data_IF_728346670361
#
_entry.id   IF_728346670361
#
_cell.length_a   1.000
_cell.length_b   1.000
_cell.length_c   1.000
_cell.angle_alpha   90.00
_cell.angle_beta   90.00
_cell.angle_gamma   90.00
#
_symmetry.space_group_name_H-M   'P 1'
#
loop_
_entity.id
_entity.type
_entity.pdbx_description
1 polymer ?
#
# COMPACT_ATOMS: atom_id res chain seq x y z
N UNK A 1 -32.11 17.47 -11.25
CA UNK A 1 -31.21 17.23 -12.65
C UNK A 1 -30.32 18.15 -13.10
N UNK A 2 -30.70 19.87 -13.18
CA UNK A 2 -29.60 20.49 -13.36
C UNK A 2 -28.82 21.31 -13.04
N UNK A 3 -28.47 21.04 -11.22
CA UNK A 3 -26.92 21.20 -10.73
C UNK A 3 -25.84 19.99 -10.98
N UNK A 4 -26.38 19.09 -11.48
CA UNK A 4 -25.39 18.14 -11.22
C UNK A 4 -24.38 18.03 -12.63
N UNK A 5 -25.08 18.27 -13.87
CA UNK A 5 -24.19 18.62 -15.14
C UNK A 5 -23.66 19.98 -14.50
N UNK A 6 -24.31 21.08 -13.80
CA UNK A 6 -23.09 22.29 -13.36
C UNK A 6 -21.80 22.10 -12.64
N UNK A 7 -21.87 21.06 -11.85
CA UNK A 7 -20.76 20.42 -11.59
C UNK A 7 -20.13 19.48 -12.35
N UNK A 8 -20.35 19.41 -12.93
CA UNK A 8 -19.72 18.50 -13.90
C UNK A 8 -18.57 19.03 -15.60
N UNK A 9 -19.50 20.79 -15.55
CA UNK A 9 -18.92 21.14 -16.75
C UNK A 9 -18.25 22.43 -15.74
N UNK A 10 -18.28 22.69 -14.53
CA UNK A 10 -17.35 23.25 -13.90
C UNK A 10 -15.77 22.47 -13.74
N UNK A 11 -16.10 21.39 -13.52
CA UNK A 11 -14.60 20.39 -13.13
C UNK A 11 -14.15 19.95 -14.46
N UNK A 12 -15.20 19.73 -15.60
CA UNK A 12 -14.35 19.74 -17.05
C UNK A 12 -13.54 21.06 -17.32
N UNK A 13 -14.24 21.97 -17.41
CA UNK A 13 -13.77 23.53 -17.29
C UNK A 13 -12.20 23.96 -16.56
N UNK A 14 -12.52 23.17 -14.92
CA UNK A 14 -10.93 23.47 -14.90
C UNK A 14 -9.98 22.43 -15.40
N UNK A 15 -9.90 21.44 -15.32
CA UNK A 15 -9.21 20.16 -16.33
C UNK A 15 -8.74 21.04 -17.63
N UNK A 16 -9.93 21.92 -18.20
CA UNK A 16 -9.32 22.50 -19.51
C UNK A 16 -8.12 23.60 -19.55
N UNK A 17 -8.37 24.29 -18.21
CA UNK A 17 -7.39 25.46 -18.15
C UNK A 17 -6.28 25.18 -17.36
N UNK A 18 -5.97 23.76 -17.68
CA UNK A 18 -3.94 23.59 -16.98
C UNK A 18 -3.26 23.17 -17.84
N UNK A 19 -3.62 23.19 -19.26
CA UNK A 19 -2.38 23.29 -20.05
C UNK A 19 -1.29 23.79 -20.49
N UNK A 20 -0.95 24.89 -19.64
CA UNK A 20 0.40 25.34 -19.68
C UNK A 20 1.31 25.32 -18.57
N UNK A 21 0.72 24.22 -17.68
CA UNK A 21 1.69 24.23 -16.33
C UNK A 21 2.15 22.68 -15.87
N UNK A 22 1.98 21.76 -16.95
CA UNK A 22 1.74 19.40 -16.51
C UNK A 22 3.28 19.77 -16.93
N UNK A 23 4.01 20.01 -17.70
CA UNK A 23 5.38 19.51 -18.16
C UNK A 23 6.23 19.17 -17.68
N UNK A 24 6.01 19.17 -16.27
CA UNK A 24 7.34 19.41 -14.93
C UNK A 24 7.77 18.04 -14.40
N UNK A 25 7.02 17.00 -14.33
CA UNK A 25 6.93 15.98 -13.55
C UNK A 25 7.82 14.83 -14.12
N UNK A 26 8.77 15.00 -13.32
CA UNK A 26 10.19 13.94 -13.33
C UNK A 26 10.97 14.16 -14.08
N UNK A 27 11.35 15.42 -13.68
CA UNK A 27 13.22 16.29 -14.23
C UNK A 27 13.61 16.07 -13.17
N UNK A 28 14.87 15.86 -13.82
CA UNK A 28 16.41 15.92 -13.01
C UNK A 28 15.86 16.84 -11.58
N UNK A 29 16.50 16.69 -10.24
CA UNK A 29 16.66 17.41 -9.13
C UNK A 29 15.18 17.64 -7.97
N UNK A 30 14.02 16.78 -8.96
CA UNK A 30 12.77 16.57 -7.92
C UNK A 30 12.51 15.97 -7.27
N UNK A 31 12.11 16.60 -6.16
CA UNK A 31 11.54 15.72 -5.03
C UNK A 31 10.00 15.43 -4.90
N UNK A 32 9.60 13.79 -5.58
CA UNK A 32 8.11 14.03 -5.38
C UNK A 32 7.75 13.24 -3.97
N UNK A 33 7.03 14.00 -2.95
CA UNK A 33 6.21 13.25 -1.84
C UNK A 33 4.90 13.06 -1.72
N UNK A 34 4.77 11.29 -1.63
CA UNK A 34 3.19 11.23 -1.99
C UNK A 34 2.67 10.59 -0.91
N UNK A 35 1.37 10.98 -0.55
CA UNK A 35 0.58 9.91 0.16
C UNK A 35 0.22 8.95 -0.82
N UNK A 36 0.47 7.61 -0.41
CA UNK A 36 -0.21 6.27 -1.79
C UNK A 36 -1.01 5.07 -0.75
N UNK A 37 -1.19 4.38 -1.48
CA UNK A 37 -2.11 3.22 -1.11
C UNK A 37 -3.62 4.05 -0.43
N UNK A 38 -4.36 5.06 -0.43
CA UNK A 38 -5.07 6.01 -0.21
C UNK A 38 -6.55 5.26 -0.02
N UNK A 39 -6.34 4.61 -1.43
CA UNK A 39 -7.88 3.87 -1.59
C UNK A 39 -7.40 2.78 -2.46
N UNK A 40 -8.16 1.95 -2.43
CA UNK A 40 -7.76 0.99 -3.55
C UNK A 40 -8.44 -0.35 -3.55
N UNK A 41 -8.41 -1.31 -4.15
CA UNK A 41 -9.15 -2.74 -4.75
C UNK A 41 -7.93 -3.80 -4.39
N UNK A 42 -8.02 -4.78 -3.24
CA UNK A 42 -6.79 -5.37 -3.63
C UNK A 42 -7.53 -6.65 -3.52
N UNK A 43 -6.75 -8.39 -4.31
CA UNK A 43 -6.73 -9.37 -3.80
C UNK A 43 -5.74 -9.59 -3.49
N UNK A 44 -5.63 -10.92 -2.31
CA UNK A 44 -4.48 -11.66 -1.71
C UNK A 44 -4.63 -12.32 -1.45
N UNK A 45 -3.54 -13.43 -2.07
CA UNK A 45 -3.48 -14.74 -1.69
C UNK A 45 -2.43 -15.34 -0.79
N UNK A 46 -2.87 -15.59 0.49
CA UNK A 46 -1.35 -16.52 1.27
C UNK A 46 -1.64 -17.72 1.66
N UNK A 47 -0.55 -18.35 1.62
CA UNK A 47 -0.24 -19.55 1.83
C UNK A 47 0.49 -19.88 3.62
N UNK A 48 0.52 -20.78 4.22
CA UNK A 48 0.95 -21.04 5.53
C UNK A 48 1.29 -22.51 5.57
N UNK A 49 2.69 -22.95 5.47
CA UNK A 49 2.66 -23.83 6.11
C UNK A 49 2.35 -24.11 7.80
N UNK A 50 1.56 -25.14 7.94
CA UNK A 50 1.64 -25.82 9.54
C UNK A 50 1.82 -27.63 9.69
N UNK A 51 2.76 -27.72 10.51
CA UNK A 51 2.88 -29.59 10.54
C UNK A 51 1.99 -30.11 10.62
N UNK A 52 0.56 -30.14 10.09
CA UNK A 52 -0.47 -30.59 9.47
C UNK A 52 -1.00 -31.09 8.43
N UNK A 53 -0.01 -29.44 7.27
CA UNK A 53 -0.51 -29.36 5.95
C UNK A 53 -0.60 -27.75 5.91
N UNK A 54 -0.23 -27.62 4.24
CA UNK A 54 -0.83 -25.98 3.87
C UNK A 54 -2.07 -25.63 3.99
N UNK A 55 -2.00 -24.35 4.11
CA UNK A 55 -3.47 -23.77 4.45
C UNK A 55 -3.13 -22.79 3.57
N UNK A 56 -4.06 -22.45 2.90
CA UNK A 56 -4.17 -21.63 1.98
C UNK A 56 -5.68 -20.67 2.27
N UNK A 57 -5.30 -19.08 1.83
CA UNK A 57 -6.42 -18.32 2.42
C UNK A 57 -6.50 -17.24 1.31
N UNK A 58 -7.38 -16.96 0.77
CA UNK A 58 -7.28 -15.70 0.02
C UNK A 58 -8.12 -14.62 0.94
N UNK A 59 -8.09 -13.69 0.11
CA UNK A 59 -8.82 -12.33 1.00
C UNK A 59 -9.04 -10.89 -0.06
N UNK A 60 -10.32 -10.78 -0.37
CA UNK A 60 -10.51 -9.58 -1.37
C UNK A 60 -11.25 -8.80 -0.40
N UNK A 61 -10.26 -7.18 -0.69
CA UNK A 61 -11.00 -5.85 0.20
C UNK A 61 -10.79 -4.90 -0.85
N UNK A 62 -11.97 -4.17 -0.58
CA UNK A 62 -11.33 -2.22 -0.41
C UNK A 62 -11.28 -1.24 0.35
N UNK A 63 -10.38 -0.49 0.47
CA UNK A 63 -9.88 -0.08 0.94
C UNK A 63 -10.10 1.65 0.80
N UNK A 64 -10.47 2.09 1.73
CA UNK A 64 -10.32 3.94 1.82
C UNK A 64 -9.61 4.53 3.14
N UNK A 65 -8.57 4.98 2.68
CA UNK A 65 -7.97 5.31 4.00
C UNK A 65 -7.16 4.69 5.04
N UNK A 66 -7.53 3.24 5.46
CA UNK A 66 -6.86 2.04 6.12
C UNK A 66 -7.26 1.02 5.67
N UNK A 67 -6.93 -0.13 5.80
CA UNK A 67 -6.78 -1.18 5.31
C UNK A 67 -6.86 -1.90 6.82
N UNK A 68 -8.41 -2.04 7.13
CA UNK A 68 -8.69 -2.71 8.59
C UNK A 68 -7.96 -4.15 8.54
N UNK A 69 -6.92 -4.95 8.90
CA UNK A 69 -6.93 -6.21 9.04
C UNK A 69 -7.84 -6.87 9.77
N UNK A 70 -8.30 -8.06 8.81
CA UNK A 70 -9.65 -8.47 9.27
C UNK A 70 -9.16 -9.71 10.30
N UNK A 71 -9.08 -9.09 11.33
CA UNK A 71 -8.86 -10.27 12.72
C UNK A 71 -9.20 -11.71 13.06
N UNK A 72 -10.57 -11.69 12.15
CA UNK A 72 -11.26 -12.81 12.58
C UNK A 72 -10.16 -14.16 11.46
N UNK A 73 -9.58 -13.69 10.25
CA UNK A 73 -8.88 -14.88 9.67
C UNK A 73 -7.75 -14.55 10.01
N UNK A 74 -6.50 -15.77 10.40
CA UNK A 74 -5.18 -15.60 11.05
C UNK A 74 -4.54 -14.68 9.38
N UNK A 75 -5.01 -15.96 8.86
CA UNK A 75 -4.54 -15.57 7.11
C UNK A 75 -4.39 -14.02 6.90
N UNK A 76 -5.31 -13.26 6.92
CA UNK A 76 -5.41 -11.52 6.78
C UNK A 76 -4.12 -11.22 7.61
N UNK A 77 -3.77 -11.16 8.64
CA UNK A 77 -2.67 -10.15 9.29
C UNK A 77 -1.33 -10.54 8.43
N UNK A 78 -1.26 -11.88 7.91
CA UNK A 78 -0.31 -12.08 7.46
C UNK A 78 0.25 -11.26 5.82
N UNK A 79 -1.26 -11.08 5.27
CA UNK A 79 -1.14 -10.74 3.71
C UNK A 79 -0.90 -9.50 3.19
N UNK A 80 -1.65 -8.78 3.78
CA UNK A 80 -1.94 -7.34 3.25
C UNK A 80 -0.89 -6.38 3.09
N UNK A 81 -0.37 -5.95 2.09
CA UNK A 81 0.93 -5.29 1.61
C UNK A 81 0.14 -3.56 1.70
N UNK A 82 -1.57 -3.75 1.40
CA UNK A 82 -2.01 -2.35 1.05
C UNK A 82 -2.17 -1.39 2.61
N UNK A 83 -1.44 -1.03 3.17
CA UNK A 83 -1.77 -0.27 3.89
C UNK A 83 -1.44 1.31 3.51
N UNK A 84 -1.59 2.71 3.94
CA UNK A 84 -1.70 3.53 3.58
C UNK A 84 0.18 3.92 3.76
N UNK A 85 0.53 4.48 2.80
CA UNK A 85 1.95 5.29 3.60
C UNK A 85 2.70 6.15 2.49
N UNK A 86 3.29 6.90 3.58
CA UNK A 86 3.93 8.17 2.74
C UNK A 86 5.62 7.71 1.80
N UNK A 87 5.64 8.30 1.08
CA UNK A 87 7.12 8.28 -0.22
C UNK A 87 7.70 9.43 -0.03
N UNK A 88 8.54 9.19 -0.57
CA UNK A 88 9.80 10.32 -1.32
C UNK A 88 10.29 9.36 -2.17
N UNK A 89 10.42 10.07 -3.38
CA UNK A 89 11.10 9.56 -4.77
C UNK A 89 11.60 10.79 -5.41
N UNK A 90 13.38 10.82 -5.61
CA UNK A 90 13.87 11.75 -6.12
C UNK A 90 13.93 11.33 -7.29
N UNK A 91 14.74 12.49 -8.70
CA UNK A 91 14.44 12.02 -9.64
C UNK A 91 16.08 12.39 -10.31
N UNK A 92 16.89 11.36 -9.98
CA UNK A 92 18.49 11.21 -10.38
C UNK A 92 18.63 11.83 -11.75
N UNK A 93 18.04 11.61 -12.23
CA UNK A 93 18.15 11.85 -14.19
C UNK A 93 16.64 12.47 -14.29
N UNK A 94 16.64 12.88 -15.11
CA UNK A 94 15.11 13.29 -16.23
C UNK A 94 14.93 11.96 -16.41
N UNK A 95 13.63 11.37 -15.70
CA UNK A 95 12.79 10.35 -15.87
C UNK A 95 12.92 9.43 -14.56
N UNK A 96 13.91 9.15 -14.46
CA UNK A 96 14.59 8.12 -13.56
C UNK A 96 14.40 8.55 -12.43
N UNK A 97 13.81 8.15 -11.21
CA UNK A 97 13.58 8.12 -9.82
C UNK A 97 13.96 7.07 -9.06
N UNK A 98 14.85 7.34 -7.76
CA UNK A 98 15.12 6.13 -6.68
C UNK A 98 14.32 6.78 -5.39
N UNK A 99 13.73 5.61 -4.99
CA UNK A 99 13.36 6.42 -3.57
C UNK A 99 12.39 5.20 -2.54
N UNK A 100 12.03 5.59 -1.53
CA UNK A 100 11.05 4.56 -0.59
C UNK A 100 10.01 5.37 -0.33
N UNK A 101 8.87 4.32 0.73
CA UNK A 101 7.77 4.23 1.18
C UNK A 101 7.62 3.72 2.69
N UNK A 102 7.66 4.93 3.55
CA UNK A 102 7.30 4.43 4.73
C UNK A 102 5.82 4.36 5.24
N UNK A 103 5.60 3.07 5.70
CA UNK A 103 3.70 3.21 6.67
C UNK A 103 3.89 2.35 7.67
N UNK A 104 2.96 2.71 8.75
CA UNK A 104 3.00 2.68 10.24
C UNK A 104 1.19 2.55 10.48
N UNK A 105 1.46 1.26 10.91
CA UNK A 105 -0.38 0.95 11.53
C UNK A 105 -0.37 0.82 12.72
N UNK A 106 -1.31 0.93 13.40
CA UNK A 106 -1.31 0.57 14.94
C UNK A 106 -3.12 0.10 15.18
N UNK A 107 -3.15 -1.69 15.23
CA UNK A 107 -4.39 -2.01 15.00
C UNK A 107 -5.17 -2.31 16.36
N UNK A 108 -6.06 -2.21 17.02
CA UNK A 108 -6.66 -2.88 17.93
C UNK A 108 -7.66 -3.67 18.07
N UNK A 109 -7.90 -4.90 18.24
CA UNK A 109 -9.23 -5.50 18.27
C UNK A 109 -9.65 -5.79 19.65
N UNK A 110 -10.84 -5.86 20.21
CA UNK A 110 -11.53 -5.93 20.79
C UNK A 110 -12.63 -6.86 20.73
N UNK A 111 -12.71 -8.26 21.96
CA UNK A 111 -13.60 -9.39 21.37
C UNK A 111 -14.35 -9.79 22.50
N UNK A 112 -15.68 -10.37 22.65
CA UNK A 112 -15.80 -11.38 23.60
C UNK A 112 -15.88 -13.05 23.32
N UNK A 113 -14.76 -13.60 23.66
CA UNK A 113 -14.82 -14.63 23.25
C UNK A 113 -16.47 -15.89 23.80
N UNK A 114 -16.90 -16.86 23.07
CA UNK A 114 -18.02 -17.24 23.60
C UNK A 114 -17.37 -18.48 24.66
N UNK A 115 -17.95 -17.88 25.94
CA UNK A 115 -17.79 -19.39 27.09
C UNK A 115 -17.01 -18.66 28.11
N UNK A 116 -16.74 -17.22 28.16
CA UNK A 116 -15.59 -16.48 28.72
C UNK A 116 -16.54 -15.47 29.91
N UNK A 117 -17.75 -15.64 29.51
CA UNK A 117 -18.35 -14.51 30.14
C UNK A 117 -18.52 -13.69 29.83
N UNK A 118 -18.27 -11.81 30.76
CA UNK A 118 -18.21 -10.70 30.01
C UNK A 118 -16.71 -10.55 29.98
N UNK A 119 -15.93 -11.01 30.14
CA UNK A 119 -14.45 -10.77 30.01
C UNK A 119 -13.86 -10.39 28.36
N UNK A 120 -13.72 -9.19 28.21
CA UNK A 120 -13.17 -8.74 26.87
C UNK A 120 -11.80 -8.60 27.02
N UNK A 121 -11.38 -9.19 25.47
CA UNK A 121 -10.13 -9.52 25.40
C UNK A 121 -9.61 -8.68 24.35
N UNK A 122 -8.54 -7.48 24.75
CA UNK A 122 -8.25 -6.72 23.92
C UNK A 122 -6.77 -7.13 23.01
N UNK A 123 -6.12 -7.16 22.10
CA UNK A 123 -5.41 -7.90 21.15
C UNK A 123 -4.86 -6.35 20.11
N UNK A 124 -3.72 -6.13 20.87
CA UNK A 124 -3.57 -4.71 19.74
C UNK A 124 -1.99 -5.14 19.17
N UNK A 125 -1.89 -4.72 18.13
CA UNK A 125 -0.38 -5.07 17.29
C UNK A 125 -0.03 -3.41 16.52
N UNK A 126 1.35 -3.32 16.17
CA UNK A 126 1.97 -2.53 14.94
C UNK A 126 2.45 -3.28 14.27
N UNK A 127 2.21 -2.21 12.56
CA UNK A 127 2.60 -2.92 11.66
C UNK A 127 3.34 -1.33 11.00
N UNK A 128 4.73 -2.20 10.67
CA UNK A 128 5.65 -1.53 10.10
C UNK A 128 6.07 -1.94 8.32
N UNK A 129 6.03 -1.03 7.79
CA UNK A 129 6.56 -1.11 6.03
C UNK A 129 7.59 -0.15 5.73
N UNK A 130 8.29 -0.86 5.00
CA UNK A 130 9.54 0.03 4.69
C UNK A 130 9.58 -0.68 3.33
N UNK A 131 9.30 0.27 2.40
CA UNK A 131 9.24 0.17 0.59
C UNK A 131 10.47 0.72 -0.33
N UNK A 132 11.82 0.64 -0.80
CA UNK A 132 12.86 1.10 -1.24
C UNK A 132 12.40 0.63 -2.62
N UNK A 133 13.02 1.71 -3.61
CA UNK A 133 12.31 1.36 -5.27
C UNK A 133 13.02 2.37 -6.14
N UNK A 134 12.42 2.08 -7.25
CA UNK A 134 12.93 2.76 -8.77
C UNK A 134 12.37 3.22 -9.43
N UNK A 135 12.01 4.21 -10.30
CA UNK A 135 10.77 4.09 -11.47
C UNK A 135 11.34 4.50 -12.78
N UNK A 136 10.33 5.28 -13.46
CA UNK A 136 10.72 5.61 -14.63
C UNK A 136 9.46 6.11 -15.58
N UNK A 137 9.41 7.38 -14.92
CA UNK A 137 8.40 8.56 -15.63
C UNK A 137 7.89 9.01 -17.49
N UNK A 138 6.84 7.98 -17.43
CA UNK A 138 6.58 8.35 -18.83
C UNK A 138 5.63 9.35 -19.12
N UNK A 139 5.99 10.67 -19.81
CA UNK A 139 4.55 11.48 -19.90
C UNK A 139 4.25 11.31 -21.37
N UNK A 140 2.71 11.24 -21.89
CA UNK A 140 2.20 10.92 -22.95
C UNK A 140 1.81 12.30 -23.25
N UNK A 141 1.17 13.06 -22.80
CA UNK A 141 0.84 14.31 -23.08
C UNK A 141 1.42 15.54 -21.86
N UNK A 142 0.89 16.74 -21.70
CA UNK A 142 1.44 17.65 -20.35
C UNK A 142 0.19 16.94 -18.79
N UNK A 143 -0.80 16.90 -19.14
CA UNK A 143 -1.79 16.10 -18.26
C UNK A 143 -1.35 14.30 -17.92
N UNK A 144 -1.26 13.75 -18.72
CA UNK A 144 -1.40 12.21 -18.70
C UNK A 144 0.26 11.61 -18.81
N UNK A 145 0.51 10.65 -18.10
CA UNK A 145 1.77 10.26 -17.94
C UNK A 145 1.69 8.21 -17.25
N UNK A 146 2.85 7.75 -17.40
CA UNK A 146 2.62 6.23 -16.79
C UNK A 146 4.27 6.45 -16.03
N UNK A 147 4.17 6.09 -14.46
CA UNK A 147 5.61 5.87 -13.96
C UNK A 147 5.76 4.41 -13.55
N UNK A 148 6.05 3.59 -14.05
CA UNK A 148 6.29 2.73 -13.57
C UNK A 148 7.09 2.47 -12.61
N UNK A 149 7.23 1.23 -11.64
CA UNK A 149 8.38 1.59 -10.16
C UNK A 149 8.40 -0.11 -9.92
N UNK A 150 9.42 -0.33 -9.61
CA UNK A 150 9.90 -1.75 -8.78
C UNK A 150 10.57 -1.44 -7.67
N UNK A 151 10.65 -2.71 -7.20
CA UNK A 151 11.22 -2.09 -5.35
C UNK A 151 11.03 -3.44 -4.67
N UNK A 152 11.03 -3.54 -3.50
CA UNK A 152 11.24 -4.28 -2.72
C UNK A 152 10.41 -3.99 -1.72
N UNK A 153 9.04 -4.59 -0.86
CA UNK A 153 8.31 -4.00 0.14
C UNK A 153 8.69 -5.03 1.19
N UNK A 154 9.37 -4.94 2.38
CA UNK A 154 9.33 -4.97 3.66
C UNK A 154 8.42 -4.92 4.38
N UNK A 155 7.60 -5.59 5.63
CA UNK A 155 6.70 -5.69 6.95
C UNK A 155 6.97 -6.30 7.34
N UNK A 156 6.96 -5.16 9.22
CA UNK A 156 7.01 -6.58 10.59
C UNK A 156 5.84 -6.35 11.08
N UNK A 157 4.96 -7.27 11.41
CA UNK A 157 4.08 -7.18 12.19
C UNK A 157 4.64 -7.40 13.47
N UNK A 158 4.11 -6.67 14.86
CA UNK A 158 4.44 -7.02 16.32
C UNK A 158 3.10 -6.62 17.01
N UNK A 159 2.74 -8.16 17.89
CA UNK A 159 2.09 -7.41 18.95
C UNK A 159 2.31 -9.08 20.07
N UNK A 160 1.89 -8.72 21.28
CA UNK A 160 2.07 -9.36 22.62
C UNK A 160 2.68 -10.71 22.27
N UNK A 161 2.20 -11.63 21.50
CA UNK A 161 2.79 -12.95 21.33
C UNK A 161 2.89 -13.13 19.76
N UNK A 162 2.89 -12.53 19.34
CA UNK A 162 2.65 -12.87 17.79
C UNK A 162 3.48 -12.02 17.70
N UNK A 163 4.64 -12.27 16.45
CA UNK A 163 5.46 -11.54 15.49
C UNK A 163 5.49 -12.26 14.45
N UNK A 164 5.96 -11.24 13.15
CA UNK A 164 6.06 -11.63 11.67
C UNK A 164 6.49 -10.55 10.89
N UNK A 165 6.91 -10.87 9.92
CA UNK A 165 7.62 -10.26 8.78
C UNK A 165 7.58 -10.84 7.90
N UNK A 166 7.25 -10.39 6.46
CA UNK A 166 7.76 -10.81 5.13
C UNK A 166 8.49 -9.66 3.94
N UNK A 167 9.19 -10.20 3.08
CA UNK A 167 9.79 -9.63 1.77
C UNK A 167 9.16 -9.63 0.60
N UNK A 168 8.85 -8.87 -0.24
CA UNK A 168 7.79 -8.90 -1.52
C UNK A 168 8.58 -8.49 -2.28
N UNK A 169 9.29 -8.66 -3.73
CA UNK A 169 8.62 -7.88 -4.67
C UNK A 169 7.83 -7.21 -5.10
N UNK A 170 8.04 -5.48 -5.51
CA UNK A 170 6.95 -4.62 -5.61
C UNK A 170 6.91 -4.29 -6.40
N UNK A 171 5.86 -4.53 -7.51
CA UNK A 171 5.84 -3.97 -9.15
C UNK A 171 4.60 -2.75 -8.95
N UNK A 172 4.99 -1.68 -9.55
CA UNK A 172 3.66 -0.58 -9.74
C UNK A 172 4.04 0.05 -11.50
N UNK A 173 2.41 -0.09 -12.15
CA UNK A 173 2.17 0.95 -13.15
C UNK A 173 1.60 2.08 -12.73
N UNK A 174 1.74 3.29 -12.31
CA UNK A 174 0.62 4.31 -12.32
C UNK A 174 0.32 4.70 -12.82
N UNK A 175 -1.00 5.08 -13.93
CA UNK A 175 -1.15 5.99 -14.24
C UNK A 175 -0.93 7.58 -13.83
N UNK A 176 -0.45 8.29 -14.38
CA UNK A 176 -0.35 9.64 -13.40
C UNK A 176 -1.03 10.67 -14.20
N UNK A 177 -2.21 11.87 -13.05
CA UNK A 177 -2.21 13.11 -13.75
C UNK A 177 -2.26 14.22 -13.21
N UNK A 178 -1.49 15.16 -13.97
CA UNK A 178 -1.22 16.19 -13.25
C UNK A 178 -2.44 17.38 -13.68
N UNK A 179 -3.01 17.39 -11.61
CA UNK A 179 -4.45 17.87 -11.98
C UNK A 179 -3.97 19.69 -11.80
N UNK A 180 -2.88 19.74 -11.08
CA UNK A 180 -2.41 21.00 -10.66
C UNK A 180 -0.55 21.26 -10.99
N UNK A 181 -0.19 22.74 -10.80
CA UNK A 181 1.05 22.57 -10.77
C UNK A 181 1.53 22.01 -9.17
N UNK A 182 2.57 21.32 -9.42
CA UNK A 182 3.52 20.60 -8.21
C UNK A 182 2.44 19.51 -8.22
N UNK A 183 1.07 19.21 -8.26
CA UNK A 183 0.58 18.26 -7.41
C UNK A 183 -0.20 17.23 -8.78
N UNK A 184 0.11 15.74 -8.35
CA UNK A 184 -0.57 14.41 -9.52
C UNK A 184 -1.17 13.80 -8.49
N UNK A 185 -2.42 13.12 -9.01
CA UNK A 185 -3.17 12.10 -8.54
C UNK A 185 -2.72 10.80 -9.39
N UNK A 186 -2.13 9.65 -8.82
CA UNK A 186 -1.96 8.74 -9.59
C UNK A 186 -3.11 7.25 -8.87
N UNK A 187 -3.09 6.53 -9.73
CA UNK A 187 -3.72 5.47 -9.67
C UNK A 187 -3.23 4.12 -10.66
N UNK A 188 -3.48 2.82 -10.70
CA UNK A 188 -3.30 1.69 -11.27
C UNK A 188 -2.51 0.36 -10.72
N UNK A 189 -2.64 -0.39 -11.41
CA UNK A 189 -2.04 -1.61 -10.86
C UNK A 189 -0.85 -2.12 -10.35
N UNK A 190 -0.89 -2.65 -9.55
CA UNK A 190 0.22 -3.04 -8.14
C UNK A 190 0.27 -4.24 -8.07
N UNK A 191 1.59 -4.90 -7.75
CA UNK A 191 1.59 -6.40 -7.71
C UNK A 191 2.95 -6.87 -6.68
N UNK A 192 2.94 -7.20 -5.67
CA UNK A 192 3.27 -7.21 -4.71
C UNK A 192 3.70 -8.75 -4.42
N UNK A 193 4.78 -9.35 -5.21
CA UNK A 193 5.07 -10.78 -4.97
C UNK A 193 6.01 -11.48 -3.82
N UNK A 194 5.28 -12.13 -2.66
CA UNK A 194 5.86 -12.67 -1.78
C UNK A 194 7.19 -13.80 -1.85
N UNK A 195 8.27 -13.13 -1.58
CA UNK A 195 9.66 -13.37 -1.20
C UNK A 195 10.20 -14.42 -0.48
N UNK A 196 9.56 -14.17 0.70
CA UNK A 196 9.96 -14.80 1.89
C UNK A 196 9.03 -13.96 2.95
N UNK A 197 8.26 -14.99 3.90
CA UNK A 197 7.76 -14.73 5.41
C UNK A 197 7.73 -15.81 6.48
N UNK A 198 8.20 -15.16 7.70
CA UNK A 198 7.99 -15.81 8.65
C UNK A 198 7.01 -15.35 9.70
N UNK A 199 6.60 -16.32 10.54
CA UNK A 199 5.57 -16.25 11.82
C UNK A 199 5.93 -16.71 12.83
N UNK A 200 6.17 -16.43 13.95
CA UNK A 200 6.43 -16.81 15.14
C UNK A 200 5.76 -16.29 16.47
N UNK A 201 4.79 -17.23 17.28
CA UNK A 201 4.25 -17.02 18.10
C UNK A 201 4.90 -17.59 19.29
N UNK A 202 4.49 -16.95 20.47
CA UNK A 202 4.91 -17.68 21.92
C UNK A 202 4.10 -17.96 22.72
N UNK A 203 4.21 -19.00 23.10
CA UNK A 203 2.92 -20.14 23.79
C UNK A 203 2.69 -19.80 25.29
N UNK A 204 3.86 -18.90 25.88
CA UNK A 204 3.46 -18.45 27.34
C UNK A 204 4.32 -19.59 28.43
N UNK A 205 4.91 -20.38 27.38
CA UNK A 205 5.42 -21.70 28.10
C UNK A 205 7.21 -21.90 27.97
N UNK A 206 7.75 -20.28 27.24
CA UNK A 206 9.24 -20.57 27.08
C UNK A 206 9.28 -20.85 25.76
N UNK A 207 7.88 -21.82 25.05
CA UNK A 207 8.30 -22.22 23.60
C UNK A 207 7.67 -21.39 22.20
N UNK A 208 7.92 -21.01 21.57
CA UNK A 208 8.05 -20.25 19.87
C UNK A 208 7.96 -21.16 19.01
N UNK A 209 6.65 -21.31 18.52
CA UNK A 209 6.22 -21.86 17.08
C UNK A 209 6.31 -20.49 16.55
N UNK A 210 7.38 -21.19 15.33
CA UNK A 210 7.65 -20.89 14.39
C UNK A 210 7.20 -21.42 12.73
N UNK A 211 6.29 -20.49 11.93
CA UNK A 211 5.61 -20.77 10.41
C UNK A 211 6.60 -19.80 9.56
N UNK A 212 6.23 -20.84 8.49
CA UNK A 212 6.97 -19.58 7.17
C UNK A 212 5.32 -19.36 6.45
N UNK A 213 5.41 -18.21 5.70
CA UNK A 213 4.59 -18.27 4.74
C UNK A 213 4.54 -17.60 3.65
N UNK A 214 4.03 -17.55 2.61
CA UNK A 214 4.51 -16.99 0.94
C UNK A 214 2.60 -15.90 1.27
N UNK A 215 2.53 -14.67 0.56
CA UNK A 215 1.84 -13.84 0.17
C UNK A 215 1.84 -13.12 -1.13
N UNK A 216 0.73 -12.85 -1.80
CA UNK A 216 0.53 -12.35 -2.79
C UNK A 216 -0.38 -11.24 -3.15
N UNK A 217 -0.27 -10.36 -3.74
CA UNK A 217 -1.20 -9.24 -3.03
C UNK A 217 -1.27 -8.22 -4.50
N UNK A 218 -2.62 -8.28 -5.66
CA UNK A 218 -2.56 -7.92 -6.67
C UNK A 218 -4.07 -6.71 -6.46
N UNK A 219 -3.82 -5.73 -7.21
CA UNK A 219 -4.53 -4.53 -6.31
C UNK A 219 -4.23 -3.42 -7.51
N UNK A 220 -5.42 -2.81 -7.72
CA UNK A 220 -5.54 -1.02 -8.03
C UNK A 220 -5.45 0.15 -6.76
N UNK A 221 -4.23 0.62 -6.91
CA UNK A 221 -4.18 1.42 -5.67
C UNK A 221 -4.01 2.82 -6.69
N UNK A 222 -3.97 3.75 -5.58
CA UNK A 222 -4.51 5.64 -5.68
C UNK A 222 -3.33 6.10 -4.48
N UNK A 223 -3.12 7.27 -5.09
CA UNK A 223 -2.40 8.27 -4.30
C UNK A 223 -2.12 9.59 -4.83
N UNK A 224 -2.30 10.57 -3.78
CA UNK A 224 -2.15 11.84 -4.01
C UNK A 224 -0.21 11.93 -4.17
N UNK A 225 0.30 13.08 -4.56
CA UNK A 225 1.63 13.32 -4.86
C UNK A 225 1.75 14.58 -5.01
N UNK A 226 3.04 15.34 -4.17
CA UNK A 226 3.15 16.71 -4.92
C UNK A 226 4.71 16.90 -4.76
N UNK A 227 5.25 17.56 -5.70
CA UNK A 227 6.56 17.54 -6.04
C UNK A 227 7.40 19.07 -5.99
N UNK A 228 8.67 19.12 -5.82
CA UNK A 228 9.58 20.15 -5.41
C UNK A 228 10.54 20.34 -6.36
N UNK A 229 10.54 21.37 -6.97
CA UNK A 229 12.00 21.21 -7.52
C UNK A 229 13.58 21.60 -6.49
N UNK A 230 14.51 21.23 -6.73
CA UNK A 230 15.30 21.32 -5.66
C UNK A 230 16.70 21.43 -6.07
#
# INVERSE_FOLDING_TARGET
MKRTFQCAFAAAALLASSSAWAQDFGKHGQLAVSAERLFGFTYNSSSVSLQGGDYDSSVTGFSLLSSTPNTANPGSIWGGYSSPRVAGDYFVIDRLSVGAALGYAHVSATGKPPGLGNNETTASGHVFTFAPRAGYAIAFNDMIGIWPRAGFTYRAYSAENLSAHNLALTLEAPITFNVFPHVVFWGGPTLDLGLSGSASRDNGNGSTVSNDFHSTEFGIQTALLVYFDL
#
